data_IF_078526238910
#
_entry.id   IF_078526238910
#
_cell.length_a   1.000
_cell.length_b   1.000
_cell.length_c   1.000
_cell.angle_alpha   90.00
_cell.angle_beta   90.00
_cell.angle_gamma   90.00
#
_symmetry.space_group_name_H-M   'P 1'
#
loop_
_entity.id
_entity.type
_entity.pdbx_description
1 polymer ?
#
# COMPACT_ATOMS: atom_id res chain seq x y z
N UNK A 1 -6.28 0.03 -20.45
CA UNK A 1 -7.54 -0.59 -21.47
C UNK A 1 -7.62 -2.23 -21.56
N UNK A 2 -6.63 -3.10 -21.48
CA UNK A 2 -6.70 -4.53 -20.55
C UNK A 2 -7.05 -4.64 -19.70
N UNK A 3 -6.94 -4.13 -18.74
CA UNK A 3 -6.75 -3.84 -17.21
C UNK A 3 -7.80 -3.41 -16.83
N UNK A 4 -8.56 -2.00 -17.69
CA UNK A 4 -10.12 -1.92 -16.82
C UNK A 4 -11.09 -2.47 -17.23
N UNK A 5 -11.06 -3.11 -18.51
CA UNK A 5 -11.47 -4.66 -18.84
C UNK A 5 -12.39 -5.57 -17.93
N UNK A 6 -10.93 -6.19 -17.36
CA UNK A 6 -10.68 -7.15 -15.86
C UNK A 6 -11.47 -6.51 -14.55
N UNK A 7 -11.21 -5.49 -14.62
CA UNK A 7 -11.41 -4.90 -13.22
C UNK A 7 -13.28 -4.44 -13.24
N UNK A 8 -13.77 -4.91 -14.10
CA UNK A 8 -15.33 -4.35 -13.75
C UNK A 8 -15.64 -5.92 -13.77
N UNK A 9 -15.62 -6.64 -13.85
CA UNK A 9 -16.09 -8.36 -14.02
C UNK A 9 -15.96 -8.98 -12.52
N UNK A 10 -14.61 -8.72 -11.93
CA UNK A 10 -13.94 -9.28 -11.06
C UNK A 10 -13.38 -8.79 -9.03
N UNK A 11 -14.19 -9.03 -8.41
CA UNK A 11 -14.15 -8.32 -6.97
C UNK A 11 -12.79 -8.36 -6.73
N UNK A 12 -11.82 -9.93 -7.12
CA UNK A 12 -10.67 -9.48 -6.84
C UNK A 12 -9.50 -10.22 -7.54
N UNK A 13 -8.49 -9.25 -7.52
CA UNK A 13 -7.69 -9.07 -8.38
C UNK A 13 -6.37 -9.76 -8.05
N UNK A 14 -6.08 -10.82 -8.70
CA UNK A 14 -4.74 -11.74 -8.35
C UNK A 14 -3.73 -11.32 -9.05
N UNK A 15 -2.49 -10.72 -8.25
CA UNK A 15 -1.74 -10.27 -9.36
C UNK A 15 -0.28 -11.41 -9.72
N UNK A 16 -0.22 -11.34 -11.31
CA UNK A 16 0.80 -12.50 -11.35
C UNK A 16 1.96 -11.63 -11.45
N UNK A 17 2.81 -12.68 -11.57
CA UNK A 17 4.44 -12.30 -11.36
C UNK A 17 5.26 -11.01 -11.93
N UNK A 18 4.52 -10.75 -13.18
CA UNK A 18 4.42 -9.90 -14.33
C UNK A 18 4.03 -8.66 -13.40
N UNK A 19 2.92 -8.71 -12.78
CA UNK A 19 2.41 -7.37 -12.06
C UNK A 19 3.04 -7.22 -11.17
N UNK A 20 3.35 -8.18 -10.50
CA UNK A 20 4.66 -7.80 -9.19
C UNK A 20 5.81 -6.71 -9.66
N UNK A 21 6.44 -7.49 -10.82
CA UNK A 21 7.82 -6.99 -11.23
C UNK A 21 7.54 -5.44 -12.27
N UNK A 22 6.19 -5.34 -12.42
CA UNK A 22 6.02 -3.82 -12.74
C UNK A 22 5.50 -2.83 -11.60
N UNK A 23 5.33 -3.37 -10.47
CA UNK A 23 5.24 -2.76 -9.36
C UNK A 23 6.35 -2.62 -8.88
N UNK A 24 7.48 -3.50 -8.56
CA UNK A 24 8.45 -3.23 -8.21
C UNK A 24 9.38 -2.22 -8.83
N UNK A 25 9.21 -2.12 -10.44
CA UNK A 25 10.13 -1.08 -10.98
C UNK A 25 9.85 0.21 -10.83
N UNK A 26 8.64 0.49 -10.69
CA UNK A 26 7.76 1.75 -10.40
C UNK A 26 7.86 2.39 -8.42
N UNK A 27 7.72 1.04 -7.98
CA UNK A 27 8.07 1.89 -6.32
C UNK A 27 9.52 0.71 -5.87
N UNK A 28 10.79 1.57 -5.60
CA UNK A 28 12.06 0.81 -5.05
C UNK A 28 11.79 0.50 -3.97
N UNK A 29 10.90 1.48 -2.97
CA UNK A 29 10.24 0.90 -1.49
C UNK A 29 9.80 -0.72 -1.47
N UNK A 30 9.02 -1.04 -2.62
CA UNK A 30 8.59 -2.22 -2.23
C UNK A 30 9.58 -4.06 -2.97
N UNK A 31 10.65 -2.91 -3.23
CA UNK A 31 11.95 -4.29 -3.16
C UNK A 31 12.76 -4.54 -1.68
N UNK A 32 12.80 -3.88 -0.56
CA UNK A 32 13.40 -3.75 0.52
C UNK A 32 12.96 -4.30 1.41
N UNK A 33 11.77 -5.04 1.87
CA UNK A 33 11.14 -5.07 2.75
C UNK A 33 10.64 -6.25 2.69
N UNK A 34 11.51 -7.25 2.84
CA UNK A 34 11.05 -8.51 3.68
C UNK A 34 10.48 -8.58 5.06
N UNK A 35 9.31 -7.90 5.29
CA UNK A 35 8.40 -7.83 6.43
C UNK A 35 8.11 -9.41 6.90
N UNK A 36 8.37 -9.93 7.81
CA UNK A 36 8.34 -11.47 7.81
C UNK A 36 6.79 -10.97 8.60
N UNK A 37 5.82 -11.47 7.91
CA UNK A 37 4.24 -11.86 8.64
C UNK A 37 4.37 -13.46 8.51
N UNK A 38 3.21 -14.07 9.87
CA UNK A 38 3.58 -15.57 9.74
C UNK A 38 2.25 -15.82 9.42
N UNK A 39 0.97 -14.71 9.28
CA UNK A 39 -0.27 -15.33 8.79
C UNK A 39 -0.83 -14.31 8.32
N UNK A 40 -2.04 -14.70 7.41
CA UNK A 40 -2.43 -13.97 6.40
C UNK A 40 -3.21 -12.37 7.26
N UNK A 41 -3.21 -11.94 6.96
CA UNK A 41 -4.08 -10.59 7.78
C UNK A 41 -2.94 -10.12 8.57
N UNK A 42 -1.99 -10.57 9.06
CA UNK A 42 -1.23 -9.93 10.30
C UNK A 42 -0.49 -8.95 9.97
N UNK A 43 0.37 -8.56 8.42
CA UNK A 43 0.46 -7.21 8.25
C UNK A 43 0.29 -6.96 6.81
N UNK A 44 -0.56 -5.89 6.43
CA UNK A 44 -0.68 -5.46 5.47
C UNK A 44 0.34 -4.16 4.45
N UNK A 45 0.43 -4.22 3.92
CA UNK A 45 1.34 -3.00 3.47
C UNK A 45 0.50 -2.27 2.16
N UNK A 46 0.24 -1.02 2.39
CA UNK A 46 -0.64 -0.14 1.55
C UNK A 46 0.38 0.85 1.08
N UNK A 47 0.42 1.15 -0.36
CA UNK A 47 1.16 2.29 -0.85
C UNK A 47 0.18 3.45 -1.94
N UNK A 48 0.50 4.41 -1.91
CA UNK A 48 -0.08 5.14 -2.55
C UNK A 48 0.82 5.63 -4.17
N UNK A 49 0.83 5.16 -5.36
CA UNK A 49 1.46 6.11 -6.39
C UNK A 49 0.78 6.85 -7.52
N UNK A 50 1.76 7.06 -8.29
CA UNK A 50 0.78 8.16 -9.18
C UNK A 50 1.60 7.37 -10.88
N UNK A 51 0.27 7.17 -11.30
CA UNK A 51 0.48 6.20 -12.41
C UNK A 51 0.50 7.19 -13.45
N UNK A 52 -0.09 8.44 -13.61
CA UNK A 52 0.14 9.79 -14.65
C UNK A 52 -1.10 10.41 -14.84
N UNK A 53 -0.74 11.12 -15.89
CA UNK A 53 -2.06 11.83 -16.49
C UNK A 53 -2.83 11.84 -17.59
N UNK A 54 -4.15 11.29 -17.35
CA UNK A 54 -5.33 10.84 -18.62
C UNK A 54 -5.86 11.85 -19.28
N UNK A 55 -5.81 12.41 -20.11
CA UNK A 55 -6.59 13.20 -21.33
C UNK A 55 -8.08 13.44 -20.84
N UNK A 56 -8.84 14.56 -20.48
CA UNK A 56 -10.18 14.75 -19.67
C UNK A 56 -9.98 14.26 -18.82
N UNK A 57 -9.76 13.34 -17.88
CA UNK A 57 -9.31 13.27 -16.68
C UNK A 57 -8.63 13.43 -15.57
N UNK A 58 -7.50 14.05 -15.95
CA UNK A 58 -6.10 14.21 -14.89
C UNK A 58 -5.47 13.69 -14.71
N UNK A 59 -4.95 13.97 -13.30
CA UNK A 59 -4.03 12.61 -12.16
C UNK A 59 -4.83 11.80 -12.48
N UNK A 60 -4.19 10.64 -12.09
CA UNK A 60 -4.67 9.62 -11.64
C UNK A 60 -3.45 8.68 -10.86
N UNK A 61 -3.81 8.11 -9.69
CA UNK A 61 -3.21 7.80 -8.18
C UNK A 61 -3.91 6.22 -8.41
N UNK A 62 -3.19 5.22 -7.87
CA UNK A 62 -3.07 3.80 -7.46
C UNK A 62 -2.82 4.13 -6.07
N UNK A 63 -4.26 3.68 -5.62
CA UNK A 63 -3.77 2.92 -3.86
C UNK A 63 -3.66 1.11 -3.59
N UNK A 64 -3.10 0.96 -3.35
CA UNK A 64 -2.74 -0.79 -3.27
C UNK A 64 -2.71 -1.26 -1.71
N UNK A 65 -3.09 -2.15 -1.66
CA UNK A 65 -3.28 -3.04 -0.18
C UNK A 65 -2.21 -4.11 -0.59
N UNK A 66 -1.76 -4.85 0.06
CA UNK A 66 -0.79 -5.88 -0.23
C UNK A 66 -0.57 -7.12 1.16
N UNK A 67 -1.15 -7.96 1.31
CA UNK A 67 -0.62 -8.87 2.56
C UNK A 67 0.39 -9.54 2.50
N UNK A 68 1.25 -9.04 2.82
CA UNK A 68 2.85 -9.51 3.08
C UNK A 68 3.33 -11.09 3.34
N UNK A 69 2.47 -11.89 3.90
CA UNK A 69 1.76 -13.36 3.91
C UNK A 69 1.89 -14.02 2.46
N UNK A 70 0.56 -14.01 1.68
CA UNK A 70 0.16 -14.68 1.09
C UNK A 70 0.53 -13.87 -0.20
N UNK A 71 0.70 -12.40 -0.41
CA UNK A 71 0.82 -11.91 -1.59
C UNK A 71 -0.33 -11.40 -2.25
N UNK A 72 -1.62 -11.41 -1.73
CA UNK A 72 -2.88 -11.04 -2.03
C UNK A 72 -2.70 -9.90 -2.57
N UNK A 73 -3.07 -8.98 -3.33
CA UNK A 73 -3.40 -7.24 -3.67
C UNK A 73 -4.76 -7.33 -3.95
N UNK A 74 -5.26 -5.92 -3.44
CA UNK A 74 -6.17 -5.08 -3.48
C UNK A 74 -5.74 -3.74 -4.16
N UNK A 75 -6.35 -3.14 -5.19
CA UNK A 75 -5.92 -1.93 -6.09
C UNK A 75 -6.77 -1.04 -6.67
N UNK A 76 -7.04 -0.04 -6.27
CA UNK A 76 -8.25 0.74 -6.92
C UNK A 76 -7.50 2.28 -7.21
N UNK A 77 -7.92 2.39 -8.63
CA UNK A 77 -7.51 4.03 -9.06
C UNK A 77 -8.22 5.17 -8.78
N UNK A 78 -7.73 6.39 -8.27
CA UNK A 78 -8.12 7.59 -8.03
C UNK A 78 -7.75 8.72 -8.91
N UNK A 79 -8.73 10.13 -8.89
CA UNK A 79 -8.40 11.56 -9.54
C UNK A 79 -7.53 12.14 -8.28
N UNK A 80 -7.69 11.61 -7.16
CA UNK A 80 -6.58 12.25 -6.39
C UNK A 80 -6.13 11.18 -4.92
N UNK A 81 -5.28 12.06 -4.39
CA UNK A 81 -4.14 11.45 -3.38
C UNK A 81 -4.81 12.05 -1.65
N UNK A 82 -5.66 11.42 -0.81
CA UNK A 82 -6.37 11.76 -0.39
C UNK A 82 -6.69 10.89 0.79
N UNK A 83 -6.59 11.09 2.06
CA UNK A 83 -6.50 10.25 3.11
C UNK A 83 -8.08 9.35 2.96
N UNK A 84 -9.28 10.27 2.40
CA UNK A 84 -9.91 9.46 2.13
C UNK A 84 -10.06 8.53 0.77
N UNK A 85 -9.30 8.84 0.09
CA UNK A 85 -9.37 7.47 -0.97
C UNK A 85 -8.62 6.35 -0.21
N UNK A 86 -7.67 6.45 0.34
CA UNK A 86 -6.71 5.77 1.30
C UNK A 86 -7.58 4.55 2.35
N UNK A 87 -8.95 5.30 2.80
CA UNK A 87 -9.76 4.61 3.79
C UNK A 87 -10.46 3.73 2.69
N UNK A 88 -11.26 4.12 1.79
CA UNK A 88 -11.91 4.18 1.01
C UNK A 88 -11.85 2.44 -0.08
N UNK A 89 -10.23 2.58 0.23
CA UNK A 89 -9.96 1.16 -0.46
C UNK A 89 -9.93 -0.31 0.57
N UNK A 90 -9.75 0.13 1.50
CA UNK A 90 -9.51 -0.87 2.64
C UNK A 90 -10.79 -1.07 3.21
N UNK A 91 -11.43 -0.30 3.76
CA UNK A 91 -13.20 -0.62 3.78
C UNK A 91 -14.36 -0.92 2.91
N UNK A 92 -14.25 -0.47 1.65
CA UNK A 92 -14.54 -1.37 0.70
C UNK A 92 -14.77 -2.55 0.15
N UNK A 93 -13.61 -2.81 0.11
CA UNK A 93 -12.70 -4.24 -0.19
C UNK A 93 -11.58 -4.87 0.46
N UNK A 94 -10.83 -4.17 1.21
CA UNK A 94 -9.83 -5.13 1.83
C UNK A 94 -10.37 -5.52 3.25
N UNK A 95 -11.19 -4.88 4.14
CA UNK A 95 -11.81 -5.40 5.25
C UNK A 95 -12.83 -6.53 5.52
N UNK A 96 -13.89 -6.30 4.38
CA UNK A 96 -14.91 -7.39 4.19
C UNK A 96 -13.82 -8.58 3.21
N UNK A 97 -13.22 -8.58 2.70
CA UNK A 97 -12.69 -10.22 2.15
C UNK A 97 -12.12 -10.66 3.50
N UNK A 98 -11.26 -9.87 4.05
CA UNK A 98 -10.81 -10.73 5.35
C UNK A 98 -11.57 -11.14 6.19
N UNK A 99 -12.97 -10.04 6.71
CA UNK A 99 -13.94 -10.88 7.87
C UNK A 99 -14.98 -11.60 6.85
N UNK A 100 -14.82 -11.77 5.13
CA UNK A 100 -15.60 -12.66 5.14
C UNK A 100 -14.88 -13.99 5.26
N UNK A 101 -13.21 -14.39 5.57
CA UNK A 101 -12.76 -15.54 5.70
C UNK A 101 -12.60 -15.83 7.52
N UNK A 102 -13.21 -14.81 7.99
CA UNK A 102 -13.18 -15.22 9.28
C UNK A 102 -11.48 -14.66 9.60
N UNK A 103 -10.59 -14.02 9.29
CA UNK A 103 -9.20 -13.67 9.26
C UNK A 103 -9.31 -11.80 9.57
N UNK A 104 -8.74 -11.85 10.69
CA UNK A 104 -8.05 -10.40 11.53
C UNK A 104 -7.30 -9.39 11.09
N UNK A 105 -7.14 -8.96 10.40
CA UNK A 105 -6.49 -8.05 10.27
C UNK A 105 -5.67 -7.06 11.18
N UNK A 106 -4.81 -7.00 11.53
CA UNK A 106 -3.83 -6.69 12.88
C UNK A 106 -3.25 -5.57 12.67
N UNK A 107 -2.61 -5.56 11.32
CA UNK A 107 -1.37 -4.06 11.07
C UNK A 107 -1.46 -3.69 9.88
N UNK A 108 -1.24 -2.21 9.74
CA UNK A 108 -1.29 -1.81 8.31
C UNK A 108 -0.01 -1.21 8.62
N UNK A 109 0.95 -1.53 7.30
CA UNK A 109 2.01 -0.84 7.16
C UNK A 109 1.81 0.21 5.99
N UNK A 110 2.16 1.40 6.40
CA UNK A 110 2.53 2.57 5.46
C UNK A 110 3.66 3.14 4.92
N UNK A 111 4.02 4.13 3.92
CA UNK A 111 4.67 5.30 3.87
C UNK A 111 4.35 6.77 5.41
N UNK A 112 5.14 7.62 5.36
CA UNK A 112 5.19 8.68 5.93
C UNK A 112 4.17 9.90 5.02
N UNK A 113 3.24 9.72 4.08
CA UNK A 113 1.90 10.23 3.31
C UNK A 113 1.86 11.07 3.84
N UNK A 114 0.92 12.29 3.28
CA UNK A 114 -0.14 12.89 4.06
C UNK A 114 -1.30 12.67 3.94
N UNK A 115 -1.56 11.64 3.08
CA UNK A 115 -2.58 10.19 2.86
C UNK A 115 -3.42 10.01 4.24
N UNK A 116 -1.67 8.75 5.05
CA UNK A 116 -1.36 8.43 5.70
C UNK A 116 -1.79 9.09 7.17
N UNK A 117 -0.65 9.67 7.54
CA UNK A 117 0.20 9.96 8.48
C UNK A 117 -0.86 11.71 8.81
N UNK A 118 -1.03 11.79 9.92
CA UNK A 118 -1.78 13.00 10.76
C UNK A 118 -1.53 13.35 12.28
N UNK A 119 -2.50 14.23 12.69
CA UNK A 119 -2.79 13.84 14.13
C UNK A 119 -4.15 12.66 14.58
N UNK A 120 -3.30 11.61 15.03
CA UNK A 120 -4.36 10.51 15.18
C UNK A 120 -5.93 10.75 15.94
N UNK A 121 -5.96 11.54 16.44
CA UNK A 121 -7.44 11.99 17.13
C UNK A 121 -8.15 12.41 16.17
N UNK A 122 -7.79 13.39 14.97
CA UNK A 122 -8.45 13.62 13.70
C UNK A 122 -8.15 13.51 12.15
N UNK A 123 -7.18 12.45 12.20
CA UNK A 123 -6.74 11.93 10.76
C UNK A 123 -7.69 11.23 10.09
N UNK A 124 -8.25 11.12 9.44
CA UNK A 124 -9.36 10.80 7.95
C UNK A 124 -9.24 9.14 8.49
N UNK A 125 -7.46 8.86 8.28
CA UNK A 125 -7.04 7.40 8.06
C UNK A 125 -6.77 6.95 9.22
N UNK A 126 -6.20 7.60 10.13
CA UNK A 126 -5.80 6.97 11.48
C UNK A 126 -7.09 6.69 12.55
N UNK A 127 -8.20 7.51 12.55
CA UNK A 127 -9.27 7.49 13.28
C UNK A 127 -9.91 5.91 13.14
N UNK A 128 -10.26 5.77 12.19
CA UNK A 128 -11.12 4.53 11.65
C UNK A 128 -10.15 3.24 11.80
N UNK A 129 -8.82 3.03 11.75
CA UNK A 129 -7.83 2.16 11.78
C UNK A 129 -8.11 2.00 13.51
N UNK A 130 -7.85 3.10 14.49
CA UNK A 130 -7.97 3.20 15.56
C UNK A 130 -9.07 2.72 16.07
N UNK A 131 -10.33 2.59 15.85
CA UNK A 131 -11.58 2.07 16.40
C UNK A 131 -11.67 0.94 15.90
N UNK A 132 -11.37 0.05 15.14
CA UNK A 132 -10.81 -1.33 14.32
C UNK A 132 -10.15 -2.02 14.85
N UNK A 133 -9.54 -1.49 15.78
CA UNK A 133 -7.91 -2.21 16.57
C UNK A 133 -6.78 -2.78 15.57
N UNK A 134 -6.64 -1.82 14.56
CA UNK A 134 -5.69 -2.09 13.76
C UNK A 134 -4.56 -1.21 13.68
N UNK A 135 -3.63 -1.91 14.21
CA UNK A 135 -2.28 -0.72 14.62
C UNK A 135 -1.84 -0.23 13.08
N UNK A 136 -1.71 0.75 13.48
CA UNK A 136 -0.78 1.88 12.07
C UNK A 136 0.39 1.97 12.37
N UNK A 137 1.22 1.42 11.35
CA UNK A 137 3.22 1.48 11.35
C UNK A 137 3.32 2.33 10.22
N UNK A 138 4.31 3.25 10.60
CA UNK A 138 4.58 3.71 9.62
C UNK A 138 6.21 3.42 9.41
N UNK A 139 6.99 3.79 8.11
CA UNK A 139 8.09 3.07 7.18
C UNK A 139 9.07 4.30 8.44
N UNK A 140 10.00 4.05 8.82
CA UNK A 140 10.92 4.67 9.27
C UNK A 140 11.23 6.21 7.68
N UNK A 141 11.76 7.26 8.54
CA UNK A 141 12.02 7.84 8.11
C UNK A 141 13.67 7.89 7.60
N UNK A 142 13.80 7.67 6.66
CA UNK A 142 14.75 7.05 5.83
C UNK A 142 15.94 8.53 6.35
N UNK A 143 17.05 7.83 7.34
CA UNK A 143 17.86 8.34 7.39
C UNK A 143 18.96 8.63 6.33
N UNK A 144 19.46 9.84 5.36
CA UNK A 144 20.07 9.84 4.58
C UNK A 144 21.60 8.91 4.82
N UNK A 145 21.45 7.67 4.24
CA UNK A 145 23.02 6.89 5.09
C UNK A 145 24.13 7.22 3.89
N UNK A 146 24.85 7.98 4.91
CA UNK A 146 26.23 8.70 5.25
C UNK A 146 26.56 7.73 4.30
N UNK A 147 27.03 8.16 3.11
CA UNK A 147 28.00 7.64 2.10
C UNK A 147 29.20 6.85 2.92
N UNK A 148 29.60 6.00 2.71
CA UNK A 148 30.54 4.95 3.79
C UNK A 148 31.62 5.24 2.47
N UNK A 149 32.14 6.16 2.27
CA UNK A 149 33.64 6.42 1.35
C UNK A 149 34.03 5.21 1.74
N UNK A 150 33.98 4.28 0.82
CA UNK A 150 34.75 3.50 0.80
C UNK A 150 36.53 3.93 1.18
N UNK A 151 37.13 3.67 1.83
CA UNK A 151 38.42 4.22 1.89
C UNK A 151 39.44 2.66 1.21
N UNK A 152 39.99 3.35 -0.31
CA UNK A 152 40.81 2.58 -1.02
C UNK A 152 41.87 2.77 0.42
N UNK A 153 41.98 1.25 0.41
CA UNK A 153 44.09 0.91 1.30
C UNK A 153 44.71 1.73 0.16
N UNK A 154 45.62 1.95 0.33
CA UNK A 154 46.61 2.35 -0.73
C UNK A 154 47.29 0.97 -0.98
N UNK A 155 47.71 0.36 -1.68
CA UNK A 155 48.74 -0.84 -1.84
C UNK A 155 50.04 -0.22 -1.54
#
# INVERSE_FOLDING_TARGET
MRLERESRDNTTFVLTDEHVRLLERHSPDFRCRHVESSAPGELLNQDTFYWGTLKGVGKVYVQVVVDTFCSIAFAKCYSSKMPITACELLYERVLPFYDALGIPVKSILTDNGREFCGKPDHHPYELPLAIEDIEHRNTKVRTPRTNVSVRRRPS
#
